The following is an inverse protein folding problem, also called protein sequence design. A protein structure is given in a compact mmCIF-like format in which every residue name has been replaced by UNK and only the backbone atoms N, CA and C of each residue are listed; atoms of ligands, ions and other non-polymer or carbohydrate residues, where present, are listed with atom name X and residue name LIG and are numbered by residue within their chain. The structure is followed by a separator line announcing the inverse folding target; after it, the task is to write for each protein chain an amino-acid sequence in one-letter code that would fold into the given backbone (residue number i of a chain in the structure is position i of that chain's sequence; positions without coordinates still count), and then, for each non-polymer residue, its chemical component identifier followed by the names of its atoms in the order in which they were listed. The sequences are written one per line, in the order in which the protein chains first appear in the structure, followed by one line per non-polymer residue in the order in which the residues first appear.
data_IF_707583488005
#
_entry.id   IF_707583488005
#
_cell.length_a   1.000
_cell.length_b   1.000
_cell.length_c   1.000
_cell.angle_alpha   90.00
_cell.angle_beta   90.00
_cell.angle_gamma   90.00
#
_symmetry.space_group_name_H-M   'P 1'
#
loop_
_entity.id
_entity.type
_entity.pdbx_description
1 polymer ?
#
# COMPACT_ATOMS: atom_id res chain seq x y z
N UNK A 1 -10.15 24.29 -9.43
CA UNK A 1 -10.16 23.71 -11.12
C UNK A 1 -10.25 21.84 -10.60
N UNK A 2 -10.12 21.50 -9.59
CA UNK A 2 -10.23 19.97 -9.20
C UNK A 2 -11.83 19.29 -9.73
N UNK A 3 -11.87 18.39 -10.85
CA UNK A 3 -12.65 17.66 -11.24
C UNK A 3 -13.11 16.66 -10.22
N UNK A 4 -12.31 16.35 -9.72
CA UNK A 4 -12.63 14.95 -8.67
C UNK A 4 -12.66 15.22 -7.65
N UNK A 5 -12.48 16.48 -6.99
CA UNK A 5 -13.18 17.03 -5.95
C UNK A 5 -14.56 17.22 -5.81
N UNK A 6 -15.15 17.52 -7.30
CA UNK A 6 -16.37 18.63 -7.16
C UNK A 6 -17.33 17.08 -7.43
N UNK A 7 -16.50 16.02 -8.69
CA UNK A 7 -17.47 14.93 -8.40
C UNK A 7 -17.96 14.32 -7.26
N UNK A 8 -16.57 13.98 -6.11
CA UNK A 8 -17.58 13.39 -5.49
C UNK A 8 -18.20 13.89 -4.32
N UNK A 9 -18.06 15.42 -4.56
CA UNK A 9 -19.67 15.99 -3.64
C UNK A 9 -20.88 16.54 -3.91
N UNK A 10 -21.18 15.99 -5.47
CA UNK A 10 -21.89 16.09 -6.31
C UNK A 10 -22.35 14.30 -7.48
N UNK A 11 -21.50 14.31 -8.41
CA UNK A 11 -22.12 13.59 -8.80
C UNK A 11 -22.06 11.91 -8.18
N UNK A 12 -20.49 11.87 -7.29
CA UNK A 12 -20.74 10.17 -6.65
C UNK A 12 -21.26 10.25 -5.40
N UNK A 13 -21.64 11.55 -4.56
CA UNK A 13 -21.76 11.92 -3.35
C UNK A 13 -23.12 10.56 -2.95
N UNK A 14 -23.97 10.12 -3.74
CA UNK A 14 -25.29 9.19 -3.02
C UNK A 14 -23.90 7.78 -2.83
N UNK A 15 -23.40 7.44 -4.27
CA UNK A 15 -22.72 5.94 -4.10
C UNK A 15 -21.71 6.21 -2.78
N UNK A 16 -20.74 7.32 -2.79
CA UNK A 16 -19.79 7.47 -1.42
C UNK A 16 -20.87 7.38 0.00
N UNK A 17 -21.71 7.86 -0.18
CA UNK A 17 -22.61 7.82 1.21
C UNK A 17 -23.24 6.40 1.34
N UNK A 18 -23.70 5.86 0.09
CA UNK A 18 -24.43 4.50 0.44
C UNK A 18 -23.14 3.55 0.72
N UNK A 19 -21.76 3.55 0.43
CA UNK A 19 -21.26 2.60 0.56
C UNK A 19 -20.23 3.00 2.53
N UNK A 20 -20.56 4.12 2.74
CA UNK A 20 -20.31 4.49 4.05
C UNK A 20 -18.75 4.92 3.92
N UNK A 21 -17.78 5.39 2.96
CA UNK A 21 -16.88 5.84 2.31
C UNK A 21 -15.58 4.70 2.62
N UNK A 22 -16.32 3.81 2.21
CA UNK A 22 -15.25 2.37 2.50
C UNK A 22 -14.47 2.05 0.95
N UNK A 23 -12.98 2.03 1.20
CA UNK A 23 -11.96 2.00 0.13
C UNK A 23 -11.98 3.29 -0.65
N UNK A 24 -12.87 4.22 -0.31
CA UNK A 24 -12.83 5.72 -1.04
C UNK A 24 -11.10 6.64 -0.14
N UNK A 25 -10.24 6.80 -1.38
CA UNK A 25 -9.42 7.93 -0.94
C UNK A 25 -9.55 9.35 -0.32
N UNK A 26 -9.08 9.78 0.73
CA UNK A 26 -9.55 10.97 1.65
C UNK A 26 -10.77 10.83 1.74
N UNK A 27 -11.61 9.57 2.33
CA UNK A 27 -13.11 9.39 2.75
C UNK A 27 -12.87 10.75 3.79
N UNK A 28 -12.17 11.20 4.66
CA UNK A 28 -12.04 12.04 6.12
C UNK A 28 -12.32 13.27 5.26
N UNK A 29 -11.73 13.98 4.50
CA UNK A 29 -11.99 15.12 3.72
C UNK A 29 -13.24 15.26 3.16
N UNK A 30 -13.73 14.45 2.14
CA UNK A 30 -14.73 14.54 1.78
C UNK A 30 -15.86 14.01 2.43
N UNK A 31 -16.25 14.06 3.47
CA UNK A 31 -16.88 13.74 4.31
C UNK A 31 -17.13 15.21 5.18
N UNK A 32 -16.32 15.65 5.91
CA UNK A 32 -16.35 16.95 6.35
C UNK A 32 -16.49 18.17 5.10
N UNK A 33 -16.50 17.96 4.12
CA UNK A 33 -16.45 18.72 2.99
C UNK A 33 -18.17 18.96 2.64
N UNK A 34 -19.11 17.65 2.32
CA UNK A 34 -19.89 17.18 2.59
C UNK A 34 -20.84 18.30 4.00
N UNK A 35 -19.99 17.30 5.14
CA UNK A 35 -20.84 18.43 6.65
C UNK A 35 -20.95 19.90 6.21
N UNK A 36 -20.00 20.13 5.87
CA UNK A 36 -19.84 21.62 5.40
C UNK A 36 -21.16 22.27 4.54
N UNK A 37 -20.64 21.47 3.78
CA UNK A 37 -21.77 22.04 2.59
C UNK A 37 -23.55 21.93 3.26
N UNK A 38 -23.84 20.74 3.74
CA UNK A 38 -25.18 20.25 4.55
C UNK A 38 -25.39 21.47 5.68
N UNK A 39 -24.55 21.80 6.51
CA UNK A 39 -24.59 23.07 7.42
C UNK A 39 -25.24 24.50 6.73
N UNK A 40 -24.13 24.74 5.35
CA UNK A 40 -25.01 25.99 4.98
C UNK A 40 -26.34 25.90 4.78
N UNK A 41 -27.02 27.45 5.14
CA UNK A 41 -28.51 27.23 5.05
C UNK A 41 -29.16 27.54 3.62
N UNK A 42 -28.16 27.53 2.41
CA UNK A 42 -27.93 28.04 1.32
C UNK A 42 -27.56 27.13 -0.07
N UNK A 43 -27.96 27.13 -1.04
CA UNK A 43 -28.09 26.18 -1.96
C UNK A 43 -26.67 26.60 -2.70
N UNK A 44 -25.79 25.65 -2.99
CA UNK A 44 -24.66 25.66 -3.08
C UNK A 44 -24.24 25.32 -4.71
N UNK A 45 -23.92 26.14 -5.66
CA UNK A 45 -23.37 25.18 -7.21
C UNK A 45 -22.52 25.27 -7.24
N UNK A 46 -21.83 24.37 -7.66
CA UNK A 46 -20.61 24.40 -8.38
C UNK A 46 -19.58 24.73 -9.90
N UNK A 47 -19.41 25.71 -9.81
CA UNK A 47 -18.99 25.68 -11.03
C UNK A 47 -17.35 25.02 -11.48
N UNK A 48 -17.09 24.46 -12.50
CA UNK A 48 -15.48 23.68 -12.56
C UNK A 48 -15.32 24.39 -13.66
N UNK A 49 -13.63 25.01 -13.34
CA UNK A 49 -13.26 25.87 -14.47
C UNK A 49 -11.59 25.34 -14.93
N UNK A 50 -11.64 25.16 -15.97
CA UNK A 50 -10.00 24.61 -16.33
C UNK A 50 -8.73 25.32 -15.62
N UNK A 51 -8.11 24.57 -14.80
CA UNK A 51 -6.50 25.50 -14.26
C UNK A 51 -5.59 25.37 -15.42
N UNK A 52 -4.95 26.59 -15.22
CA UNK A 52 -3.78 27.82 -15.67
C UNK A 52 -4.47 27.92 -17.40
N UNK A 53 -6.13 27.93 -17.34
CA UNK A 53 -6.44 28.62 -18.74
C UNK A 53 -6.75 30.79 -18.19
N UNK A 54 -5.87 30.84 -17.24
CA UNK A 54 -6.23 32.47 -17.12
C UNK A 54 -7.17 33.16 -16.26
N UNK A 55 -8.10 32.09 -15.59
CA UNK A 55 -9.28 32.32 -14.90
C UNK A 55 -8.46 33.24 -13.45
N UNK A 56 -8.78 34.48 -13.26
CA UNK A 56 -7.81 35.22 -12.32
C UNK A 56 -8.20 34.57 -11.22
N UNK A 57 -8.90 34.33 -10.25
CA UNK A 57 -9.50 33.87 -8.83
C UNK A 57 -9.38 32.72 -8.74
N UNK A 58 -8.81 31.86 -9.66
CA UNK A 58 -8.42 30.58 -9.61
C UNK A 58 -6.87 30.16 -9.86
N UNK A 59 -6.11 31.39 -10.91
CA UNK A 59 -5.03 31.04 -11.04
C UNK A 59 -4.37 32.63 -9.20
N UNK A 60 -5.03 33.15 -8.58
CA UNK A 60 -4.62 33.50 -7.49
C UNK A 60 -4.70 32.04 -6.26
N UNK A 61 -5.95 31.17 -6.41
CA UNK A 61 -6.07 30.19 -5.65
C UNK A 61 -4.88 29.23 -5.43
N UNK A 62 -4.50 29.00 -6.49
CA UNK A 62 -3.19 28.23 -6.81
C UNK A 62 -1.87 28.74 -6.44
N UNK A 63 -1.74 29.72 -6.79
CA UNK A 63 -0.73 30.55 -6.00
C UNK A 63 -1.03 30.77 -3.91
N UNK A 64 -1.78 30.94 -3.86
CA UNK A 64 -2.64 30.57 -2.20
C UNK A 64 -1.61 29.19 -1.75
N UNK A 65 -2.13 28.38 -2.71
CA UNK A 65 -2.26 26.60 -2.53
C UNK A 65 -0.57 26.81 -2.30
N UNK A 66 0.10 27.05 -3.45
CA UNK A 66 1.46 26.79 -3.66
C UNK A 66 2.01 27.18 -2.43
N UNK A 67 1.85 28.55 -2.04
CA UNK A 67 2.66 29.07 -0.81
C UNK A 67 2.39 28.41 0.67
N UNK A 68 0.82 28.25 0.56
CA UNK A 68 0.49 27.38 2.08
C UNK A 68 1.28 25.74 2.11
N UNK A 69 1.43 25.08 0.94
CA UNK A 69 2.27 23.99 0.65
C UNK A 69 3.58 23.71 1.27
N UNK A 70 4.38 25.04 1.19
CA UNK A 70 5.67 25.49 1.53
C UNK A 70 5.70 25.92 3.11
N UNK A 71 4.84 26.38 3.29
CA UNK A 71 5.15 26.18 5.29
C UNK A 71 4.48 25.45 5.93
N UNK A 72 5.25 25.48 6.84
CA UNK A 72 4.96 23.99 7.95
C UNK A 72 3.33 23.79 8.25
N UNK A 73 3.24 22.62 7.86
CA UNK A 73 1.81 21.61 8.31
C UNK A 73 1.82 21.62 9.31
N UNK A 74 0.50 21.77 10.23
CA UNK A 74 0.05 21.98 11.68
C UNK A 74 0.14 20.44 11.91
N UNK A 75 0.40 19.89 12.67
CA UNK A 75 0.82 18.22 12.94
C UNK A 75 -0.66 17.79 13.38
N UNK A 76 -1.96 18.69 13.20
CA UNK A 76 -3.30 18.28 13.63
C UNK A 76 -4.09 18.93 12.28
N UNK A 77 -4.84 17.97 11.58
CA UNK A 77 -5.62 19.07 10.56
C UNK A 77 -6.80 19.78 11.48
N UNK A 78 -7.96 20.67 10.73
CA UNK A 78 -8.30 21.16 11.23
C UNK A 78 -10.11 20.44 12.55
N UNK A 79 -10.05 20.03 13.08
CA UNK A 79 -10.99 19.62 13.84
C UNK A 79 -12.19 20.56 14.29
N UNK A 80 -12.45 19.33 13.62
CA UNK A 80 -14.45 19.73 12.77
C UNK A 80 -15.34 19.17 14.14
N UNK A 81 -15.80 19.79 15.06
CA UNK A 81 -17.21 19.05 16.40
C UNK A 81 -17.92 18.25 15.20
N UNK A 82 -18.42 17.08 15.71
CA UNK A 82 -19.14 15.90 14.96
C UNK A 82 -20.93 16.56 14.45
N UNK A 83 -20.47 17.52 13.61
CA UNK A 83 -22.25 17.07 13.12
C UNK A 83 -23.22 16.82 12.63
N UNK A 84 -24.45 16.99 12.66
CA UNK A 84 -25.61 16.13 12.62
C UNK A 84 -25.61 15.74 11.21
N UNK A 85 -25.04 16.26 10.81
CA UNK A 85 -24.77 15.55 9.24
C UNK A 85 -23.31 14.77 8.47
N UNK A 86 -23.08 14.25 10.16
CA UNK A 86 -21.84 13.61 9.62
C UNK A 86 -22.73 12.13 9.55
N UNK A 87 -22.00 11.23 8.43
CA UNK A 87 -22.31 9.75 8.31
C UNK A 87 -21.71 9.16 8.96
N UNK A 88 -22.33 7.86 9.90
CA UNK A 88 -21.70 6.72 10.82
C UNK A 88 -21.11 5.61 10.36
N UNK A 89 -21.53 5.37 9.07
CA UNK A 89 -21.11 3.63 8.35
C UNK A 89 -21.87 3.85 6.97
N UNK A 90 -21.57 2.72 6.33
CA UNK A 90 -22.32 2.40 5.26
C UNK A 90 -23.85 1.99 5.23
N UNK A 91 -24.89 2.32 4.29
CA UNK A 91 -25.69 2.07 4.21
C UNK A 91 -26.07 0.34 4.11
N UNK A 92 -26.60 -0.42 5.34
CA UNK A 92 -27.30 -1.69 5.21
C UNK A 92 -27.94 -2.18 4.09
N UNK A 93 -28.78 -1.35 3.53
CA UNK A 93 -30.08 -1.86 2.72
C UNK A 93 -29.19 -1.91 1.44
N UNK A 94 -27.86 -1.15 1.27
CA UNK A 94 -27.16 -1.17 0.04
C UNK A 94 -25.50 -1.98 0.21
N UNK A 95 -25.69 -2.42 1.58
CA UNK A 95 -24.44 -3.51 1.64
C UNK A 95 -24.39 -4.94 1.19
N UNK A 96 -23.10 -4.76 0.08
CA UNK A 96 -22.18 -6.07 -0.48
C UNK A 96 -21.75 -6.90 0.18
N UNK A 97 -21.77 -8.52 0.18
CA UNK A 97 -20.92 -8.65 1.25
C UNK A 97 -19.17 -8.50 1.08
N UNK A 98 -18.94 -8.01 -0.51
CA UNK A 98 -17.36 -7.64 -1.19
C UNK A 98 -17.26 -6.40 -0.26
N UNK A 99 -17.86 -5.51 0.07
CA UNK A 99 -18.04 -3.98 0.70
C UNK A 99 -18.33 -3.98 2.28
N UNK A 100 -18.65 -5.30 2.98
CA UNK A 100 -18.36 -5.75 4.07
C UNK A 100 -17.15 -6.37 4.37
N UNK A 101 -16.54 -7.14 3.27
CA UNK A 101 -14.96 -7.39 3.95
C UNK A 101 -14.38 -6.86 3.56
N UNK A 102 -13.82 -5.67 2.79
CA UNK A 102 -13.08 -4.54 2.55
C UNK A 102 -13.25 -3.93 3.51
N UNK A 103 -14.35 -3.56 4.40
CA UNK A 103 -14.27 -2.57 5.44
C UNK A 103 -13.76 -3.45 6.82
N UNK A 104 -14.09 -4.91 6.98
CA UNK A 104 -13.05 -5.71 7.77
C UNK A 104 -11.71 -6.21 7.34
N UNK A 105 -11.33 -6.03 5.92
CA UNK A 105 -10.44 -6.07 5.72
C UNK A 105 -9.50 -4.25 6.34
N UNK A 106 -9.69 -3.89 5.59
CA UNK A 106 -9.04 -2.33 6.31
C UNK A 106 -8.95 -2.46 7.71
N UNK A 107 -9.70 -2.51 8.55
CA UNK A 107 -9.68 -2.18 10.14
C UNK A 107 -8.66 -3.19 10.54
N UNK A 108 -8.93 -4.89 10.02
CA UNK A 108 -7.96 -5.72 10.79
C UNK A 108 -6.37 -5.31 9.98
N UNK A 109 -6.41 -4.70 9.09
CA UNK A 109 -5.07 -3.95 8.55
C UNK A 109 -4.42 -2.66 9.14
N UNK A 110 -5.57 -1.84 9.65
CA UNK A 110 -4.83 -0.67 10.45
C UNK A 110 -4.24 -1.11 12.11
N UNK A 111 -4.83 -2.25 12.43
CA UNK A 111 -4.34 -3.33 13.60
C UNK A 111 -3.52 -3.09 13.34
N UNK A 112 -2.60 -4.12 12.04
CA UNK A 112 -1.97 -5.13 12.21
C UNK A 112 -0.34 -3.76 11.76
N UNK A 113 0.50 -3.36 12.69
CA UNK A 113 1.43 -2.91 12.36
C UNK A 113 2.40 -3.51 11.39
N UNK A 114 3.66 -3.12 10.65
CA UNK A 114 4.43 -2.86 9.82
C UNK A 114 4.96 -4.40 10.47
N UNK A 115 5.71 -5.85 9.87
CA UNK A 115 6.35 -6.27 10.50
C UNK A 115 7.93 -6.04 10.01
N UNK A 116 8.78 -6.32 11.16
CA UNK A 116 9.95 -5.32 11.31
C UNK A 116 10.81 -6.66 10.02
N UNK A 117 10.42 -7.41 9.64
CA UNK A 117 11.26 -8.93 9.17
C UNK A 117 11.08 -8.49 7.47
N UNK A 118 9.41 -8.09 7.92
CA UNK A 118 9.34 -7.82 6.04
C UNK A 118 9.84 -6.34 5.88
N UNK A 119 9.92 -5.25 6.45
CA UNK A 119 10.65 -4.37 6.00
C UNK A 119 11.82 -4.42 6.21
N UNK A 120 12.97 -4.80 6.66
CA UNK A 120 13.89 -5.27 6.81
C UNK A 120 14.30 -5.93 5.11
N UNK A 121 13.80 -6.78 4.21
CA UNK A 121 13.84 -7.46 3.19
C UNK A 121 13.49 -6.32 1.85
N UNK A 122 12.21 -5.84 2.50
CA UNK A 122 11.94 -4.33 1.75
C UNK A 122 12.64 -3.55 1.26
N UNK A 123 13.59 -2.99 2.68
CA UNK A 123 14.73 -1.95 2.05
C UNK A 123 15.94 -2.69 1.46
N UNK A 124 16.46 -3.70 1.21
CA UNK A 124 17.12 -4.49 0.92
C UNK A 124 16.63 -4.56 -1.26
N UNK A 125 15.77 -5.16 -0.87
CA UNK A 125 14.96 -4.81 -2.47
C UNK A 125 15.06 -3.56 -3.46
N UNK A 126 14.93 -2.39 -2.03
CA UNK A 126 14.78 -1.23 -2.80
C UNK A 126 16.12 -0.97 -3.07
N UNK A 127 17.26 -1.25 -2.33
CA UNK A 127 18.67 -1.35 -2.10
C UNK A 127 19.20 -1.99 -3.71
N UNK A 128 18.74 -2.90 -3.80
CA UNK A 128 19.50 -3.52 -4.96
C UNK A 128 18.56 -3.45 -6.58
N UNK A 129 17.20 -2.96 -6.26
CA UNK A 129 16.83 -2.15 -7.23
C UNK A 129 17.70 -1.11 -7.49
N UNK A 130 17.74 -0.22 -6.61
CA UNK A 130 18.48 1.14 -7.36
C UNK A 130 19.56 1.07 -7.46
N UNK A 131 20.76 -0.19 -7.11
CA UNK A 131 22.04 -0.53 -7.46
C UNK A 131 22.06 -1.05 -9.34
N UNK A 132 21.04 -1.80 -9.03
CA UNK A 132 21.03 -2.69 -10.38
C UNK A 132 20.18 -1.76 -11.73
N UNK A 133 19.00 -0.93 -11.23
CA UNK A 133 18.55 -0.40 -12.53
C UNK A 133 18.39 1.06 -12.17
N UNK A 134 19.21 1.90 -11.42
CA UNK A 134 19.03 3.27 -10.96
C UNK A 134 17.27 3.12 -10.48
N UNK A 135 16.50 2.39 -10.21
CA UNK A 135 15.45 2.90 -10.28
C UNK A 135 15.08 2.84 -8.26
N UNK A 136 14.62 4.11 -8.23
CA UNK A 136 13.83 3.89 -6.82
C UNK A 136 12.11 3.67 -6.36
N UNK A 137 11.66 2.48 -5.91
CA UNK A 137 10.54 2.08 -5.85
C UNK A 137 10.14 2.48 -5.21
N UNK A 138 8.54 3.02 -3.91
CA UNK A 138 8.36 2.35 -3.00
C UNK A 138 7.57 1.17 -3.08
N UNK A 139 7.30 0.55 -1.88
CA UNK A 139 7.50 -0.32 -1.44
C UNK A 139 5.84 -1.08 -1.77
N UNK A 140 4.76 -0.44 -1.76
CA UNK A 140 3.29 -0.26 -2.17
C UNK A 140 3.64 -0.96 -3.70
N UNK A 141 4.49 -0.33 -4.46
CA UNK A 141 4.99 -0.47 -5.92
C UNK A 141 5.68 -1.64 -6.02
N UNK A 142 6.66 -2.43 -5.53
CA UNK A 142 6.60 -3.56 -5.49
C UNK A 142 5.74 -4.89 -5.32
N UNK A 143 4.88 -4.15 -4.58
CA UNK A 143 3.62 -5.16 -4.16
C UNK A 143 3.07 -5.31 -5.76
N UNK A 144 2.47 -4.55 -6.04
CA UNK A 144 1.88 -3.59 -6.76
C UNK A 144 2.57 -4.77 -8.47
N UNK A 145 3.92 -4.82 -8.43
CA UNK A 145 4.70 -5.13 -9.63
C UNK A 145 4.39 -6.75 -9.36
N UNK A 146 4.40 -7.32 -8.53
CA UNK A 146 4.14 -9.07 -8.27
C UNK A 146 3.04 -9.49 -9.00
N UNK A 147 1.70 -8.37 -8.98
CA UNK A 147 0.36 -8.88 -9.92
C UNK A 147 0.30 -8.34 -11.15
N UNK A 148 1.68 -8.02 -12.00
CA UNK A 148 1.49 -7.42 -13.36
C UNK A 148 1.10 -9.39 -13.75
N UNK A 149 0.54 -9.09 -15.24
CA UNK A 149 0.15 -10.44 -15.84
C UNK A 149 1.47 -11.10 -16.06
N UNK A 150 2.60 -10.37 -16.90
CA UNK A 150 3.64 -10.80 -16.81
C UNK A 150 3.96 -11.79 -15.65
N UNK A 151 3.92 -12.16 -14.63
CA UNK A 151 4.70 -12.15 -13.36
C UNK A 151 3.17 -13.82 -12.96
N UNK A 152 3.46 -15.06 -13.44
CA UNK A 152 2.76 -15.90 -13.13
C UNK A 152 2.44 -16.09 -11.88
N UNK A 153 1.33 -16.58 -11.28
CA UNK A 153 0.53 -16.61 -9.78
C UNK A 153 1.50 -17.38 -9.14
N UNK A 154 2.04 -18.14 -9.49
CA UNK A 154 3.03 -18.83 -8.48
C UNK A 154 3.81 -18.47 -8.46
N UNK A 155 4.87 -17.64 -9.23
CA UNK A 155 6.01 -17.09 -9.45
C UNK A 155 5.75 -15.87 -7.84
N UNK A 156 4.25 -14.89 -8.15
CA UNK A 156 3.67 -14.03 -7.28
C UNK A 156 3.68 -14.51 -5.76
N UNK A 157 2.94 -15.84 -5.71
CA UNK A 157 3.17 -15.86 -4.58
C UNK A 157 4.60 -17.12 -3.62
N UNK A 158 5.21 -17.14 -4.33
CA UNK A 158 6.40 -17.47 -3.96
C UNK A 158 7.36 -16.42 -3.68
N UNK A 159 7.37 -15.01 -4.51
CA UNK A 159 8.46 -13.73 -4.28
C UNK A 159 7.02 -13.29 -2.87
N UNK A 160 6.05 -12.92 -2.90
CA UNK A 160 5.48 -12.58 -1.76
C UNK A 160 5.86 -13.42 -0.10
N UNK A 161 5.92 -14.82 -0.37
CA UNK A 161 6.06 -15.60 0.82
C UNK A 161 7.69 -15.67 1.27
N UNK A 162 7.99 -15.28 0.25
CA UNK A 162 9.52 -15.00 0.19
C UNK A 162 10.17 -13.55 1.41
N UNK A 163 9.54 -12.54 0.49
CA UNK A 163 9.58 -11.04 1.09
C UNK A 163 9.14 -10.68 2.69
N UNK A 164 7.71 -11.93 2.37
CA UNK A 164 7.48 -11.61 4.12
C UNK A 164 8.11 -12.77 5.31
N UNK A 165 9.00 -12.84 5.01
CA UNK A 165 9.64 -14.39 5.31
C UNK A 165 8.62 -15.11 5.91
N UNK A 166 7.89 -16.10 5.26
CA UNK A 166 7.30 -16.74 5.60
C UNK A 166 7.10 -18.18 5.18
N UNK A 167 8.78 -19.00 4.71
CA UNK A 167 9.01 -19.64 4.76
C UNK A 167 9.78 -20.42 5.86
N UNK A 168 9.80 -21.78 6.41
CA UNK A 168 10.49 -22.60 7.12
C UNK A 168 11.91 -22.72 7.09
N UNK A 169 13.19 -21.58 7.67
CA UNK A 169 14.26 -21.40 6.78
C UNK A 169 14.88 -20.20 8.00
N UNK A 170 16.04 -20.69 8.15
CA UNK A 170 17.01 -19.81 8.99
C UNK A 170 16.88 -19.96 10.26
N UNK A 171 16.67 -18.67 10.59
CA UNK A 171 16.96 -18.08 12.44
C UNK A 171 15.21 -19.11 12.99
N UNK A 172 14.18 -19.27 12.25
CA UNK A 172 13.28 -19.97 12.74
C UNK A 172 13.32 -21.19 12.96
N UNK A 173 14.51 -22.30 12.55
CA UNK A 173 14.45 -23.44 13.22
C UNK A 173 15.48 -23.24 14.39
N UNK A 174 15.61 -21.87 14.84
CA UNK A 174 16.61 -21.91 16.25
C UNK A 174 15.74 -21.87 17.52
N UNK A 175 14.40 -21.61 16.89
CA UNK A 175 13.55 -20.78 17.83
C UNK A 175 13.32 -21.92 19.22
N UNK A 176 13.15 -21.49 20.30
CA UNK A 176 12.99 -22.16 21.45
C UNK A 176 12.11 -23.50 21.53
N UNK A 177 11.38 -24.25 21.89
CA UNK A 177 11.04 -25.83 21.37
C UNK A 177 11.29 -26.70 20.70
N UNK A 178 12.11 -25.95 19.56
CA UNK A 178 12.64 -26.93 18.48
C UNK A 178 13.43 -27.75 18.54
N UNK A 179 12.94 -29.25 18.80
CA UNK A 179 14.54 -30.10 18.89
C UNK A 179 15.77 -29.94 18.61
N UNK A 180 16.61 -30.60 19.02
CA UNK A 180 18.27 -30.16 18.82
C UNK A 180 18.51 -30.97 17.28
N UNK A 181 17.91 -32.20 16.93
CA UNK A 181 18.46 -32.68 15.86
C UNK A 181 17.54 -31.84 14.44
N UNK A 182 16.53 -31.18 14.44
CA UNK A 182 16.13 -30.25 14.00
C UNK A 182 16.71 -28.63 13.33
N UNK A 183 17.47 -28.44 14.82
CA UNK A 183 18.12 -27.24 14.35
C UNK A 183 19.67 -26.98 13.41
N UNK A 184 19.47 -28.64 13.25
CA UNK A 184 20.77 -28.97 11.99
C UNK A 184 20.17 -28.17 10.97
N UNK A 185 18.83 -28.05 10.31
CA UNK A 185 18.85 -27.24 9.20
C UNK A 185 18.38 -25.75 8.98
N UNK A 186 18.33 -25.05 10.29
CA UNK A 186 18.88 -24.24 10.20
C UNK A 186 20.14 -23.11 9.21
N UNK A 187 21.21 -24.38 9.47
CA UNK A 187 22.47 -23.87 8.76
C UNK A 187 22.68 -24.90 8.01
N UNK A 188 23.54 -24.04 6.64
CA UNK A 188 23.73 -24.97 5.40
C UNK A 188 24.73 -25.73 5.53
N UNK A 189 24.56 -27.11 5.14
CA UNK A 189 25.52 -28.10 5.12
C UNK A 189 26.80 -28.28 4.06
N UNK A 190 26.72 -27.46 3.01
CA UNK A 190 27.96 -26.92 2.00
C UNK A 190 29.16 -26.16 2.70
N UNK A 191 28.21 -25.16 3.32
CA UNK A 191 29.14 -23.90 3.64
C UNK A 191 29.15 -23.10 5.07
N UNK A 192 28.54 -24.06 5.90
CA UNK A 192 28.10 -23.35 7.38
C UNK A 192 27.20 -22.07 7.51
N UNK A 193 27.19 -21.45 6.79
CA UNK A 193 26.04 -20.04 7.16
C UNK A 193 24.60 -20.48 7.41
N UNK A 194 23.93 -19.59 8.19
CA UNK A 194 22.71 -19.27 8.33
C UNK A 194 21.94 -19.48 6.89
N UNK A 195 20.88 -20.50 7.05
CA UNK A 195 20.09 -20.95 5.37
C UNK A 195 18.99 -19.51 5.65
N UNK A 196 19.29 -19.22 5.03
CA UNK A 196 18.20 -18.15 4.70
C UNK A 196 17.73 -17.92 3.38
N UNK A 197 16.54 -17.74 3.05
CA UNK A 197 15.80 -17.04 1.76
C UNK A 197 16.82 -16.61 0.54
N UNK A 198 17.59 -15.24 0.96
CA UNK A 198 18.77 -14.92 0.53
C UNK A 198 20.17 -15.80 0.22
N UNK A 199 20.02 -16.61 1.00
CA UNK A 199 21.46 -17.55 0.97
C UNK A 199 21.34 -18.36 0.16
N UNK A 200 19.90 -19.32 0.33
CA UNK A 200 19.33 -20.30 -0.77
C UNK A 200 19.66 -20.23 -2.17
N UNK A 201 18.88 -18.38 -2.47
CA UNK A 201 18.45 -18.24 -3.70
C UNK A 201 19.88 -17.25 -4.37
N UNK A 202 20.54 -16.92 -3.88
CA UNK A 202 21.67 -15.91 -4.43
C UNK A 202 22.69 -15.52 -3.39
N UNK A 203 23.11 -16.13 -2.70
CA UNK A 203 24.46 -16.75 -1.91
C UNK A 203 25.46 -17.48 -1.83
N UNK A 204 24.43 -19.17 -1.60
CA UNK A 204 25.07 -20.00 -1.25
C UNK A 204 25.71 -20.86 -2.77
N UNK A 205 26.99 -21.70 -2.77
CA UNK A 205 27.72 -22.11 -3.55
C UNK A 205 27.24 -23.83 -3.69
N UNK A 206 25.89 -24.37 -2.75
CA UNK A 206 25.38 -25.73 -2.89
C UNK A 206 25.35 -25.74 -4.19
N UNK A 207 25.07 -26.87 -4.92
CA UNK A 207 25.08 -27.63 -6.12
C UNK A 207 23.99 -27.20 -6.88
N UNK A 208 22.59 -27.04 -5.98
CA UNK A 208 20.62 -26.95 -6.30
C UNK A 208 21.11 -25.33 -6.74
N UNK A 209 21.61 -24.33 -6.90
CA UNK A 209 21.56 -23.35 -6.86
C UNK A 209 22.66 -22.94 -8.47
N UNK A 210 23.40 -23.56 -8.52
CA UNK A 210 24.51 -23.92 -9.93
C UNK A 210 23.32 -24.21 -10.94
N UNK A 211 22.92 -25.63 -10.59
CA UNK A 211 22.46 -26.35 -11.28
C UNK A 211 20.84 -25.09 -12.17
N UNK A 212 20.25 -24.47 -11.40
CA UNK A 212 19.53 -23.77 -11.48
C UNK A 212 19.80 -22.85 -12.41
N UNK A 213 20.92 -21.91 -11.83
CA UNK A 213 21.58 -20.54 -12.96
C UNK A 213 22.04 -21.43 -13.96
N UNK A 214 22.40 -22.64 -14.25
CA UNK A 214 23.55 -23.21 -15.35
C UNK A 214 21.74 -23.23 -16.65
N UNK A 215 20.79 -24.28 -15.88
CA UNK A 215 19.32 -24.33 -16.72
C UNK A 215 19.06 -23.33 -17.17
N UNK A 216 18.80 -21.81 -16.16
CA UNK A 216 18.54 -20.79 -16.81
C UNK A 216 19.37 -20.08 -17.37
N UNK A 217 20.39 -20.00 -17.91
CA UNK A 217 21.62 -19.66 -19.18
C UNK A 217 21.22 -20.20 -20.16
N UNK A 218 20.89 -21.50 -19.77
CA UNK A 218 20.48 -22.55 -21.25
C UNK A 218 18.99 -22.42 -22.10
N UNK A 219 18.11 -21.15 -20.99
CA UNK A 219 16.77 -20.64 -21.54
C UNK A 219 17.26 -19.77 -22.45
N UNK A 220 18.41 -19.10 -22.13
CA UNK A 220 18.70 -17.62 -22.31
C UNK A 220 19.61 -17.67 -24.17
N UNK A 221 19.65 -18.86 -24.01
CA UNK A 221 20.77 -18.93 -25.07
C UNK A 221 19.43 -19.28 -26.72
#
# INVERSE_FOLDING_TARGET
DSKTTIEAVTTNLRRNEDSGYIGIKNADLIRSVVEALRERQVDTYFDWVKGHNGHEANERADQLAKQGAREPQPEQGPERAPSKWRLTGAKLERMMQSLAYRAIRERKSAEVGPRRSTEVVLAEVKRDLKRAFNSSRTSERIWKDLRKKTVTRECAQFLWRAMHNGYMVGEKWLKAGIPDHLKVRAICQECDELKTMTHILAECEATGRREVERLLASLWK
#
